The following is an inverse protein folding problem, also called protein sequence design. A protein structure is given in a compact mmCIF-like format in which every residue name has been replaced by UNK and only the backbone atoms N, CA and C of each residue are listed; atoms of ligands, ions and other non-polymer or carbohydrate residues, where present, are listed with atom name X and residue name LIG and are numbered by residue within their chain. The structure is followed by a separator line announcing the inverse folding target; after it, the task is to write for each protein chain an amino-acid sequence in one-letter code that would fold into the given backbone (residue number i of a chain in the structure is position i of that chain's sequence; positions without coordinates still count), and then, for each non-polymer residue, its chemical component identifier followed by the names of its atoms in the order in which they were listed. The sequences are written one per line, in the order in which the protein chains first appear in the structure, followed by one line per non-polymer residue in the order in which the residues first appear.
data_IF_660873871302
#
_entry.id   IF_660873871302
#
_cell.length_a   1.000
_cell.length_b   1.000
_cell.length_c   1.000
_cell.angle_alpha   90.00
_cell.angle_beta   90.00
_cell.angle_gamma   90.00
#
_symmetry.space_group_name_H-M   'P 1'
#
loop_
_entity.id
_entity.type
_entity.pdbx_description
1 polymer ?
#
# COMPACT_ATOMS: atom_id res chain seq x y z
N UNK A 1 -0.66 3.32 -14.01
CA UNK A 1 -0.10 3.53 -12.50
C UNK A 1 0.20 4.92 -12.62
N UNK A 2 0.11 4.88 -10.93
CA UNK A 2 0.61 6.01 -10.53
C UNK A 2 2.12 6.44 -9.87
N UNK A 3 2.15 8.17 -9.12
CA UNK A 3 3.32 8.66 -8.90
C UNK A 3 3.05 8.63 -7.33
N UNK A 4 4.36 8.94 -6.92
CA UNK A 4 4.27 9.71 -5.37
C UNK A 4 3.60 11.28 -5.44
N UNK A 5 3.77 11.70 -6.29
CA UNK A 5 3.09 13.27 -6.70
C UNK A 5 1.72 12.73 -6.56
N UNK A 6 0.92 12.09 -7.80
CA UNK A 6 -0.26 12.14 -6.90
C UNK A 6 -0.64 11.57 -6.05
N UNK A 7 -0.10 10.84 -5.02
CA UNK A 7 -0.25 9.87 -3.59
C UNK A 7 -0.49 11.67 -3.03
N UNK A 8 0.60 12.73 -3.32
CA UNK A 8 0.36 13.03 -2.37
C UNK A 8 -0.50 14.30 -2.18
N UNK A 9 -1.14 14.37 -3.70
CA UNK A 9 -2.77 15.57 -3.43
C UNK A 9 -3.69 14.63 -2.73
N UNK A 10 -3.43 13.18 -1.69
CA UNK A 10 -4.32 12.67 -1.49
C UNK A 10 -3.60 12.16 -0.08
N UNK A 11 -2.74 12.70 0.30
CA UNK A 11 -2.11 12.33 1.51
C UNK A 11 -2.72 12.00 3.09
N UNK A 12 -3.82 13.20 3.06
CA UNK A 12 -4.40 13.38 4.24
C UNK A 12 -5.39 12.72 4.02
N UNK A 13 -5.92 11.29 3.17
CA UNK A 13 -6.88 10.16 3.17
C UNK A 13 -6.19 9.09 2.96
N UNK A 14 -4.59 8.96 3.05
CA UNK A 14 -3.86 7.75 3.45
C UNK A 14 -4.60 7.24 4.84
N UNK A 15 -4.59 5.85 4.59
CA UNK A 15 -4.57 4.64 6.11
C UNK A 15 -3.65 4.06 6.32
N UNK A 16 -2.61 4.22 6.84
CA UNK A 16 -1.33 3.79 7.47
C UNK A 16 -1.97 2.72 8.63
N UNK A 17 -3.35 2.61 8.97
CA UNK A 17 -3.63 1.96 9.65
C UNK A 17 -4.12 0.62 9.62
N UNK A 18 -4.60 0.78 8.35
CA UNK A 18 -4.79 -0.48 7.39
C UNK A 18 -4.21 -1.77 6.55
N UNK A 19 -4.69 -2.20 6.74
CA UNK A 19 -3.94 -3.46 5.80
C UNK A 19 -5.08 -4.27 4.69
N UNK A 20 -3.83 -4.34 3.11
CA UNK A 20 -4.76 -5.02 2.12
C UNK A 20 -5.95 -5.94 2.39
N UNK A 21 -5.37 -6.98 2.97
CA UNK A 21 -6.72 -8.45 3.74
C UNK A 21 -7.45 -8.04 4.44
N UNK A 22 -7.78 -6.48 5.17
CA UNK A 22 -8.82 -5.92 5.66
C UNK A 22 -9.84 -5.10 4.66
N UNK A 23 -9.13 -4.26 3.94
CA UNK A 23 -9.83 -4.13 2.81
C UNK A 23 -10.31 -4.53 1.51
N UNK A 24 -9.82 -5.67 0.98
CA UNK A 24 -9.95 -6.57 0.10
C UNK A 24 -10.55 -8.02 0.55
N UNK A 25 -11.04 -8.33 1.53
CA UNK A 25 -11.72 -9.09 2.42
C UNK A 25 -12.90 -8.54 3.79
N UNK A 26 -13.86 -8.05 3.15
CA UNK A 26 -14.79 -7.27 3.94
C UNK A 26 -15.26 -8.05 5.17
N UNK A 27 -15.43 -9.63 4.73
CA UNK A 27 -16.12 -10.81 5.33
C UNK A 27 -15.68 -10.78 6.84
N UNK A 28 -14.04 -10.86 6.76
CA UNK A 28 -12.81 -10.80 7.96
C UNK A 28 -13.10 -9.55 8.68
N UNK A 29 -13.03 -8.12 8.06
CA UNK A 29 -13.52 -6.84 8.64
C UNK A 29 -14.88 -7.09 9.28
N UNK A 30 -15.70 -7.14 8.89
CA UNK A 30 -17.07 -7.14 9.68
C UNK A 30 -17.20 -7.74 10.48
N UNK A 31 -16.33 -9.13 10.97
CA UNK A 31 -16.26 -9.83 12.25
C UNK A 31 -15.75 -8.52 13.38
N UNK A 32 -15.02 -8.14 12.94
CA UNK A 32 -14.48 -6.83 14.34
C UNK A 32 -15.79 -5.66 14.31
N UNK A 33 -16.81 -5.72 13.81
CA UNK A 33 -17.57 -4.65 13.92
C UNK A 33 -17.29 -2.94 13.23
N UNK A 34 -15.91 -3.00 12.66
CA UNK A 34 -15.56 -1.98 12.26
C UNK A 34 -16.20 -1.94 10.93
N UNK A 35 -17.21 -0.57 10.53
CA UNK A 35 -17.32 -0.23 9.09
C UNK A 35 -15.47 0.41 8.89
N UNK A 36 -15.17 -0.38 7.43
CA UNK A 36 -13.97 0.01 7.26
C UNK A 36 -14.70 1.42 6.15
N UNK A 37 -14.01 2.34 7.22
CA UNK A 37 -13.90 3.73 6.49
C UNK A 37 -12.78 3.98 5.42
N UNK A 38 -13.59 4.74 4.30
CA UNK A 38 -12.57 5.06 3.09
C UNK A 38 -11.44 5.40 3.17
N UNK A 39 -10.46 5.26 2.04
CA UNK A 39 -9.39 6.21 2.11
C UNK A 39 -8.89 5.51 1.32
N UNK A 40 -7.12 5.64 1.40
CA UNK A 40 -6.20 4.69 0.24
C UNK A 40 -5.47 4.05 1.00
N UNK A 41 -4.95 2.93 0.86
CA UNK A 41 -3.93 2.07 1.86
C UNK A 41 -2.82 1.92 0.76
N UNK A 42 -1.50 2.09 1.30
CA UNK A 42 -0.14 1.19 0.54
C UNK A 42 -0.22 -0.60 0.92
N UNK A 43 0.06 -0.94 -0.43
CA UNK A 43 0.37 -2.15 -0.48
C UNK A 43 1.55 -2.62 -1.37
N UNK A 44 2.22 -4.08 -1.11
CA UNK A 44 3.31 -4.32 -1.78
C UNK A 44 2.28 -5.44 -2.65
N UNK A 45 2.18 -5.12 -4.32
CA UNK A 45 1.83 -6.31 -5.01
C UNK A 45 2.98 -7.08 -5.48
N UNK A 46 2.82 -8.45 -5.35
CA UNK A 46 3.21 -9.80 -5.84
C UNK A 46 3.01 -9.95 -7.07
N UNK A 47 3.15 -9.97 -8.00
CA UNK A 47 2.66 -10.55 -9.58
C UNK A 47 3.54 -10.97 -10.56
N UNK A 48 3.77 -12.00 -10.87
CA UNK A 48 4.95 -11.97 -12.11
C UNK A 48 6.44 -12.18 -11.39
N UNK A 49 6.66 -13.00 -9.71
CA UNK A 49 7.60 -12.99 -9.20
C UNK A 49 8.43 -11.73 -8.98
N UNK A 50 7.61 -10.59 -8.89
CA UNK A 50 7.98 -9.43 -8.42
C UNK A 50 7.41 -8.35 -7.47
N UNK A 51 8.14 -8.24 -6.55
CA UNK A 51 7.35 -6.85 -5.88
C UNK A 51 7.35 -5.65 -6.08
N UNK A 52 6.20 -4.95 -6.02
CA UNK A 52 6.10 -3.28 -6.42
C UNK A 52 5.20 -3.06 -5.54
N UNK A 53 5.08 -1.93 -5.26
CA UNK A 53 4.74 -0.72 -4.59
C UNK A 53 3.49 -0.61 -4.87
N UNK A 54 2.03 -0.29 -4.48
CA UNK A 54 1.15 -0.07 -4.63
C UNK A 54 0.38 0.34 -4.06
N UNK A 55 -0.95 1.28 -4.13
CA UNK A 55 -2.12 1.73 -3.88
C UNK A 55 -3.35 1.51 -3.87
N UNK A 56 -4.49 1.60 -2.79
CA UNK A 56 -5.90 0.75 -3.16
C UNK A 56 -6.30 1.96 -2.47
N UNK A 57 -7.64 2.48 -3.62
CA UNK A 57 -8.43 3.27 -3.39
C UNK A 57 -9.79 2.89 -2.92
N UNK A 58 -10.09 2.58 -1.70
CA UNK A 58 -10.99 2.20 -1.14
C UNK A 58 -12.55 2.91 -0.45
N UNK A 59 -12.17 4.60 -1.32
CA UNK A 59 -13.70 5.06 -1.16
C UNK A 59 -14.75 4.74 -2.06
N UNK A 60 -14.71 3.50 -2.79
CA UNK A 60 -16.05 3.30 -3.80
C UNK A 60 -16.12 2.00 -3.33
N UNK A 61 -17.28 1.56 -3.70
CA UNK A 61 -18.22 0.45 -3.28
C UNK A 61 -17.13 -0.84 -4.03
N UNK A 62 -16.22 -0.60 -5.08
CA UNK A 62 -15.42 -1.73 -5.62
C UNK A 62 -13.91 -0.87 -5.36
N UNK A 63 -13.23 -1.43 -4.66
CA UNK A 63 -11.77 -1.56 -4.47
C UNK A 63 -10.92 -1.26 -6.07
N UNK A 64 -10.09 0.25 -6.43
CA UNK A 64 -9.42 -0.08 -7.17
C UNK A 64 -7.61 0.34 -6.76
N UNK A 65 -7.09 -0.84 -7.42
CA UNK A 65 -5.85 -0.40 -7.29
C UNK A 65 -4.49 -0.45 -7.97
N UNK A 66 -3.56 0.75 -7.83
CA UNK A 66 -2.79 0.99 -8.95
C UNK A 66 -1.05 0.80 -8.23
N UNK A 67 -0.79 0.31 -9.15
CA UNK A 67 0.82 0.03 -9.42
C UNK A 67 1.39 1.67 -9.20
N UNK A 68 2.63 2.00 -8.64
CA UNK A 68 3.21 3.09 -7.85
C UNK A 68 4.72 3.27 -8.80
N UNK A 69 4.70 4.28 -9.97
CA UNK A 69 6.15 4.04 -10.29
C UNK A 69 6.94 5.21 -9.49
N UNK A 70 7.95 4.23 -8.75
CA UNK A 70 8.72 4.63 -7.56
C UNK A 70 10.35 4.08 -7.80
N UNK A 71 10.77 4.31 -6.89
CA UNK A 71 12.32 3.97 -6.94
C UNK A 71 12.72 3.50 -5.45
N UNK A 72 11.48 2.78 -4.93
CA UNK A 72 11.76 2.31 -3.93
C UNK A 72 12.74 0.98 -4.04
N UNK A 73 13.81 0.46 -3.50
CA UNK A 73 14.29 -0.70 -3.59
C UNK A 73 13.60 -2.11 -3.32
N UNK A 74 13.88 -2.61 -4.69
CA UNK A 74 12.92 -4.25 -4.88
C UNK A 74 13.06 -4.71 -3.71
N UNK A 75 14.84 -4.37 -3.19
CA UNK A 75 14.54 -5.51 -1.88
C UNK A 75 14.41 -5.12 -0.43
N UNK A 76 13.63 -3.85 -0.58
CA UNK A 76 12.92 -3.34 0.59
C UNK A 76 11.62 -3.79 0.67
N UNK A 77 10.95 -3.78 -0.48
CA UNK A 77 9.94 -4.39 -0.54
C UNK A 77 9.46 -5.82 -0.51
N UNK A 78 10.89 -6.99 -1.03
CA UNK A 78 10.75 -8.19 -0.92
C UNK A 78 11.07 -8.76 0.46
N UNK A 79 12.09 -7.80 1.10
CA UNK A 79 11.92 -7.89 2.96
C UNK A 79 10.44 -8.21 3.20
N UNK A 80 9.72 -6.94 3.32
CA UNK A 80 8.87 -6.74 3.78
C UNK A 80 7.93 -8.53 3.76
N UNK A 81 7.75 -8.75 2.12
CA UNK A 81 6.70 -9.67 1.58
C UNK A 81 7.55 -11.10 2.76
N UNK A 82 8.77 -11.51 2.52
CA UNK A 82 8.94 -12.51 3.59
C UNK A 82 8.97 -12.26 5.09
N UNK A 83 8.64 -11.14 5.57
CA UNK A 83 8.27 -10.99 6.82
C UNK A 83 7.38 -11.17 6.91
N UNK A 84 6.20 -11.29 6.39
CA UNK A 84 4.86 -11.63 6.81
C UNK A 84 4.71 -13.49 6.52
N UNK A 85 6.13 -14.26 6.25
CA UNK A 85 5.58 -15.68 5.72
C UNK A 85 5.75 -15.62 4.40
N UNK A 86 5.35 -14.49 2.99
CA UNK A 86 5.35 -14.54 2.10
C UNK A 86 6.23 -15.10 0.80
N UNK A 87 6.28 -15.33 -0.43
CA UNK A 87 7.04 -15.57 -1.31
C UNK A 87 6.84 -15.35 -2.59
N UNK A 88 8.02 -14.30 -2.92
CA UNK A 88 7.97 -13.85 -4.26
C UNK A 88 7.16 -14.77 -5.50
N UNK A 89 7.22 -15.68 -5.47
CA UNK A 89 6.63 -16.87 -6.78
C UNK A 89 5.18 -17.45 -6.04
N UNK A 90 4.59 -16.73 -5.18
CA UNK A 90 3.19 -16.90 -5.30
C UNK A 90 2.66 -15.15 -5.02
N UNK A 91 1.92 -15.24 -5.90
CA UNK A 91 1.16 -13.73 -6.08
C UNK A 91 -0.05 -13.57 -5.03
N UNK A 92 0.50 -11.93 -4.50
CA UNK A 92 -0.48 -11.90 -3.22
C UNK A 92 -0.14 -10.58 -3.14
N UNK A 93 -1.47 -10.03 -2.23
CA UNK A 93 -1.17 -8.28 -1.25
C UNK A 93 -0.91 -8.55 -0.04
N UNK A 94 0.34 -8.14 -0.01
CA UNK A 94 1.08 -7.95 1.54
C UNK A 94 1.01 -6.50 2.05
N UNK A 95 1.03 -6.55 3.56
CA UNK A 95 1.37 -5.09 3.88
C UNK A 95 2.72 -4.40 3.72
N UNK A 96 2.66 -3.23 3.70
CA UNK A 96 4.04 -2.55 3.64
C UNK A 96 3.96 -2.59 5.50
N UNK A 97 5.69 -2.61 5.69
CA UNK A 97 5.83 -2.69 7.06
C UNK A 97 6.66 -1.37 7.51
N UNK A 98 7.22 -1.43 8.51
CA UNK A 98 7.43 0.46 9.10
C UNK A 98 8.68 1.26 8.18
N UNK A 99 9.58 0.33 7.54
CA UNK A 99 10.59 1.07 6.97
C UNK A 99 10.10 1.19 6.00
N UNK A 100 9.55 0.55 5.02
CA UNK A 100 8.24 1.39 3.81
C UNK A 100 7.54 2.55 4.26
N UNK A 101 6.89 2.89 5.47
CA UNK A 101 5.98 3.43 5.62
C UNK A 101 7.04 4.73 5.76
N UNK A 102 7.99 4.60 6.65
CA UNK A 102 9.08 5.88 6.88
C UNK A 102 9.63 6.49 5.61
N UNK A 103 10.03 5.34 4.67
CA UNK A 103 10.40 5.83 4.21
C UNK A 103 9.78 6.66 2.67
N UNK A 104 8.09 6.23 2.56
CA UNK A 104 7.23 6.72 2.03
C UNK A 104 6.65 8.17 2.43
N UNK A 105 6.71 8.29 4.05
CA UNK A 105 6.42 9.47 4.32
C UNK A 105 7.64 10.46 4.33
N UNK A 106 8.84 10.13 4.31
CA UNK A 106 9.97 11.15 3.80
C UNK A 106 9.97 11.44 2.89
N UNK A 107 9.61 10.67 1.04
CA UNK A 107 9.59 10.74 0.19
C UNK A 107 8.53 12.13 -0.57
N UNK A 108 7.40 11.81 0.70
CA UNK A 108 6.16 12.67 0.40
C UNK A 108 6.48 14.36 0.99
N UNK A 109 7.11 14.12 1.69
CA UNK A 109 8.05 15.29 3.00
C UNK A 109 8.93 16.27 2.29
N UNK A 110 9.73 15.13 1.19
CA UNK A 110 10.48 15.72 0.21
C UNK A 110 9.61 16.66 -0.59
N UNK A 111 8.53 16.63 -1.20
CA UNK A 111 7.91 16.73 -2.66
C UNK A 111 7.16 18.03 -1.95
N UNK A 112 7.27 18.58 -0.35
CA UNK A 112 7.19 19.36 -0.55
C UNK A 112 8.11 20.97 -0.02
N UNK A 113 9.24 19.87 -0.44
CA UNK A 113 10.46 21.38 -0.36
C UNK A 113 10.60 21.93 -1.70
N UNK A 114 9.88 21.39 -2.20
CA UNK A 114 10.15 22.21 -4.07
C UNK A 114 9.08 22.74 -4.33
N UNK A 115 8.30 23.22 -3.77
CA UNK A 115 7.21 24.31 -4.04
C UNK A 115 7.56 25.70 -3.02
#
# INVERSE_FOLDING_TARGET
MKTLKDVKKIEAQIRWDLTPLEVLNPLKAQSKGEKIKGGYLFYIDVWGCKASLGIIDNNTLNPTSYILLTDIPEKMLSEAVFEQGGALIVSGYYAINKKIEEWIKNRLKELNADE
#
